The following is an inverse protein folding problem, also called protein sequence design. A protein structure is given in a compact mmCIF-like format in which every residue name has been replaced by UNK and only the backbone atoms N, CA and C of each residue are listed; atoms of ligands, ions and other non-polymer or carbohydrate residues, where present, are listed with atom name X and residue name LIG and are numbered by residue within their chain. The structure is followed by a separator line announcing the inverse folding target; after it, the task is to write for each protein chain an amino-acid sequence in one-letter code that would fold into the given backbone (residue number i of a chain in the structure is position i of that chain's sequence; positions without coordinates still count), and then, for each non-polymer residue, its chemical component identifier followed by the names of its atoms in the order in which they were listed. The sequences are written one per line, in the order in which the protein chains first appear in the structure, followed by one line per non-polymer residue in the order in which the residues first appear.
data_IF_318648072096
#
_entry.id   IF_318648072096
#
_cell.length_a   1.000
_cell.length_b   1.000
_cell.length_c   1.000
_cell.angle_alpha   90.00
_cell.angle_beta   90.00
_cell.angle_gamma   90.00
#
_symmetry.space_group_name_H-M   'P 1'
#
loop_
_entity.id
_entity.type
_entity.pdbx_description
1 polymer ?
#
# COMPACT_ATOMS: atom_id res chain seq x y z
N UNK A 1 4.90 4.77 26.70
CA UNK A 1 4.52 5.80 25.74
C UNK A 1 5.58 6.15 24.74
N UNK A 2 6.67 5.76 24.96
CA UNK A 2 8.00 6.30 23.93
C UNK A 2 7.96 5.44 22.72
N UNK A 3 8.28 4.09 23.00
CA UNK A 3 8.17 3.00 22.19
C UNK A 3 7.15 3.42 21.05
N UNK A 4 5.79 3.56 21.74
CA UNK A 4 5.10 3.03 20.70
C UNK A 4 4.62 4.73 19.74
N UNK A 5 5.18 5.78 19.75
CA UNK A 5 5.32 6.70 19.20
C UNK A 5 7.14 6.42 17.76
N UNK A 6 7.70 5.74 18.62
CA UNK A 6 8.88 5.40 17.79
C UNK A 6 8.55 4.61 16.75
N UNK A 7 7.78 3.54 17.16
CA UNK A 7 7.29 2.74 16.12
C UNK A 7 5.94 2.77 14.98
N UNK A 8 5.00 3.94 15.29
CA UNK A 8 4.23 4.79 14.35
C UNK A 8 5.11 5.48 13.31
N UNK A 9 6.03 6.42 14.01
CA UNK A 9 6.85 7.54 13.35
C UNK A 9 8.06 6.48 12.17
N UNK A 10 8.80 5.64 12.56
CA UNK A 10 9.14 4.11 11.61
C UNK A 10 8.46 3.75 10.58
N UNK A 11 7.35 3.15 10.86
CA UNK A 11 5.90 2.85 9.83
C UNK A 11 5.68 4.00 9.15
N UNK A 12 5.63 5.26 9.64
CA UNK A 12 5.20 6.26 8.89
C UNK A 12 6.57 6.48 7.60
N UNK A 13 7.54 6.86 7.95
CA UNK A 13 8.69 7.27 7.02
C UNK A 13 8.68 5.79 6.35
N UNK A 14 8.73 4.38 6.62
CA UNK A 14 8.94 3.42 5.83
C UNK A 14 7.91 3.37 4.87
N UNK A 15 6.83 3.43 5.37
CA UNK A 15 5.42 3.71 4.07
C UNK A 15 5.47 4.71 3.57
N UNK A 16 6.35 6.04 3.54
CA UNK A 16 6.04 6.64 2.82
C UNK A 16 7.18 6.88 1.79
N UNK A 17 8.41 6.33 2.11
CA UNK A 17 9.46 5.84 1.40
C UNK A 17 8.81 4.60 0.19
N UNK A 18 7.96 3.41 0.83
CA UNK A 18 7.56 3.13 -0.22
C UNK A 18 6.28 3.27 -1.03
N UNK A 19 5.64 4.67 -0.63
CA UNK A 19 4.82 5.19 -1.93
C UNK A 19 5.04 5.89 -2.57
N UNK A 20 6.29 6.98 -2.00
CA UNK A 20 6.75 7.61 -3.27
C UNK A 20 7.55 6.98 -4.05
N UNK A 21 8.76 5.69 -3.81
CA UNK A 21 9.17 4.89 -4.97
C UNK A 21 7.72 4.20 -5.67
N UNK A 22 6.96 3.60 -5.07
CA UNK A 22 5.73 2.85 -5.88
C UNK A 22 5.10 3.98 -7.02
N UNK A 23 4.78 5.13 -6.39
CA UNK A 23 4.29 6.16 -7.34
C UNK A 23 4.89 6.66 -7.99
N UNK A 24 6.11 7.02 -8.48
CA UNK A 24 7.75 7.60 -9.11
C UNK A 24 7.85 6.24 -10.03
N UNK A 25 7.45 4.99 -9.86
CA UNK A 25 8.29 3.88 -10.38
C UNK A 25 6.65 3.68 -11.47
N UNK A 26 5.41 3.97 -10.53
CA UNK A 26 3.98 3.88 -11.94
C UNK A 26 3.73 4.69 -12.56
N UNK A 27 4.36 6.07 -12.08
CA UNK A 27 4.45 7.14 -13.24
C UNK A 27 5.10 7.19 -14.37
N UNK A 28 6.17 7.01 -13.85
CA UNK A 28 7.25 6.98 -14.37
C UNK A 28 6.90 6.02 -16.05
N UNK A 29 6.13 4.61 -15.45
CA UNK A 29 5.34 3.75 -16.86
C UNK A 29 4.26 4.88 -17.28
N UNK A 30 3.47 5.11 -16.38
CA UNK A 30 2.12 5.87 -17.09
C UNK A 30 2.26 6.73 -17.89
N UNK A 31 3.44 7.66 -17.61
CA UNK A 31 3.79 8.66 -18.42
C UNK A 31 5.10 8.57 -19.23
N UNK A 32 5.32 7.45 -19.40
CA UNK A 32 7.01 7.39 -20.19
C UNK A 32 7.80 7.93 -20.35
N UNK A 33 7.90 8.21 -18.57
CA UNK A 33 9.31 8.92 -18.18
C UNK A 33 10.92 7.98 -18.61
N UNK A 34 11.49 8.56 -19.25
CA UNK A 34 12.86 8.24 -19.66
C UNK A 34 12.78 6.57 -20.16
N UNK A 35 11.28 6.53 -21.29
CA UNK A 35 11.25 5.71 -22.27
C UNK A 35 10.65 3.96 -21.78
N UNK A 36 10.94 4.04 -20.58
CA UNK A 36 10.68 3.32 -19.58
C UNK A 36 9.23 2.38 -20.38
N UNK A 37 8.33 2.79 -20.94
CA UNK A 37 7.58 2.07 -21.75
C UNK A 37 8.13 0.56 -22.96
N UNK A 38 9.15 1.25 -23.60
CA UNK A 38 9.59 0.20 -24.45
C UNK A 38 10.16 -0.31 -23.78
N UNK A 39 11.28 -0.37 -22.39
CA UNK A 39 11.91 -1.36 -21.59
C UNK A 39 11.00 -1.83 -21.10
N UNK A 40 9.87 -2.24 -20.57
CA UNK A 40 8.86 -2.81 -19.96
C UNK A 40 8.13 -3.82 -20.83
N UNK A 41 7.99 -3.79 -21.99
CA UNK A 41 7.33 -4.59 -22.39
C UNK A 41 5.53 -4.77 -22.88
N UNK A 42 6.00 -5.78 -21.97
CA UNK A 42 4.41 -6.53 -21.48
C UNK A 42 4.14 -6.56 -19.68
N UNK A 43 4.04 -5.60 -19.49
CA UNK A 43 3.44 -4.95 -17.89
C UNK A 43 1.89 -4.55 -18.62
N UNK A 44 1.58 -5.21 -17.35
CA UNK A 44 -0.51 -4.82 -17.82
C UNK A 44 -0.60 -3.67 -17.21
N UNK A 45 -1.03 -2.44 -18.30
CA UNK A 45 -1.09 -1.45 -17.60
C UNK A 45 -2.21 -0.84 -16.21
N UNK A 46 -3.75 -1.44 -16.31
CA UNK A 46 -4.17 -1.52 -15.63
C UNK A 46 -3.59 -1.62 -13.84
N UNK A 47 -2.62 -2.68 -14.09
CA UNK A 47 -1.95 -2.53 -12.72
C UNK A 47 -1.56 -1.68 -11.97
N UNK A 48 -0.54 -1.19 -12.97
CA UNK A 48 -0.06 0.07 -12.86
C UNK A 48 -1.12 1.23 -12.18
N UNK A 49 -1.87 1.44 -13.13
CA UNK A 49 -3.06 2.10 -12.81
C UNK A 49 -3.34 2.20 -11.17
N UNK A 50 -3.43 0.86 -10.99
CA UNK A 50 -3.99 0.39 -9.49
C UNK A 50 -3.00 0.48 -8.53
N UNK A 51 -1.60 0.55 -8.88
CA UNK A 51 -0.53 0.71 -8.09
C UNK A 51 0.23 2.27 -7.73
N UNK A 52 -0.74 3.12 -9.09
CA UNK A 52 -1.18 4.81 -8.78
C UNK A 52 -1.59 4.77 -7.31
N UNK A 53 -2.85 4.80 -7.97
CA UNK A 53 -4.03 4.59 -6.59
C UNK A 53 -3.84 4.48 -5.60
N UNK A 54 -3.37 3.08 -5.34
CA UNK A 54 -2.86 2.41 -4.17
C UNK A 54 -1.37 3.59 -3.14
N UNK A 55 -0.36 4.10 -4.23
CA UNK A 55 0.46 4.96 -3.46
C UNK A 55 -0.03 6.33 -2.96
N UNK A 56 -1.13 6.70 -3.53
CA UNK A 56 -1.83 8.11 -3.28
C UNK A 56 -2.43 7.61 -2.09
N UNK A 57 -2.94 6.37 -1.89
CA UNK A 57 -3.91 6.11 -0.27
C UNK A 57 -3.02 5.66 0.95
N UNK A 58 -1.77 4.91 0.49
CA UNK A 58 -0.17 5.36 1.48
C UNK A 58 0.04 6.93 2.21
N UNK A 59 0.35 7.51 0.87
CA UNK A 59 0.78 8.72 1.71
C UNK A 59 -0.04 9.14 2.45
N UNK A 60 -1.73 9.20 2.12
CA UNK A 60 -2.68 9.94 3.05
C UNK A 60 -2.65 8.57 4.43
N UNK A 61 -2.41 7.31 4.38
CA UNK A 61 -1.76 6.40 5.45
C UNK A 61 -0.86 7.23 6.56
N UNK A 62 0.32 7.68 5.90
CA UNK A 62 1.52 8.04 6.33
C UNK A 62 1.12 9.54 7.14
N UNK A 63 0.25 10.18 6.81
CA UNK A 63 -0.10 11.40 7.46
C UNK A 63 -1.35 10.82 8.74
N UNK A 64 -2.05 9.24 8.32
CA UNK A 64 -2.71 8.87 9.51
C UNK A 64 -1.92 8.50 10.46
N UNK A 65 -0.73 7.97 10.55
CA UNK A 65 0.19 7.28 11.21
C UNK A 65 1.54 8.48 12.35
N UNK A 66 1.37 9.21 11.37
CA UNK A 66 2.33 10.51 12.19
C UNK A 66 1.03 10.90 13.37
N UNK A 67 -0.49 11.44 12.85
CA UNK A 67 -1.86 11.80 13.85
C UNK A 67 -2.11 10.83 14.54
N UNK A 68 -1.80 9.62 14.74
CA UNK A 68 -2.04 8.51 15.48
C UNK A 68 -3.78 8.30 15.23
N UNK A 69 -4.24 8.70 13.75
CA UNK A 69 -5.66 8.78 13.78
C UNK A 69 -6.36 6.86 13.49
N UNK A 70 -7.73 6.88 13.64
CA UNK A 70 -8.23 5.90 13.73
C UNK A 70 -8.62 5.51 12.55
N UNK A 71 -9.00 6.64 11.29
CA UNK A 71 -9.06 6.27 10.05
C UNK A 71 -7.91 5.37 9.14
N UNK A 72 -6.73 5.55 9.40
CA UNK A 72 -5.63 5.18 8.86
C UNK A 72 -5.57 3.33 8.54
N UNK A 73 -6.32 2.16 8.87
CA UNK A 73 -6.35 1.01 8.96
C UNK A 73 -7.38 1.41 7.79
N UNK A 74 -8.72 2.13 7.92
CA UNK A 74 -9.82 2.18 6.63
C UNK A 74 -8.99 2.08 5.49
N UNK A 75 -7.89 3.31 5.20
CA UNK A 75 -7.45 3.67 4.09
C UNK A 75 -6.49 2.49 3.44
N UNK A 76 -5.79 2.00 4.83
CA UNK A 76 -4.93 0.69 4.17
C UNK A 76 -5.77 -0.33 3.54
N UNK A 77 -6.80 -0.73 4.12
CA UNK A 77 -7.63 -2.17 3.70
C UNK A 77 -7.92 -1.76 2.28
N UNK A 78 -8.52 0.09 1.97
CA UNK A 78 -8.90 0.27 0.66
C UNK A 78 -8.06 -0.03 -0.41
N UNK A 79 -6.97 0.36 -0.28
CA UNK A 79 -5.29 0.07 -0.63
C UNK A 79 -5.35 -1.40 -1.14
N UNK A 80 -5.41 -2.22 0.44
CA UNK A 80 -5.35 -3.38 -0.07
C UNK A 80 -6.29 -4.09 -0.88
N UNK A 81 -7.66 -3.61 -1.09
CA UNK A 81 -8.99 -4.19 -1.60
C UNK A 81 -8.56 -3.79 -3.04
N UNK A 82 -7.72 -2.74 -3.33
CA UNK A 82 -7.78 -2.41 -5.19
C UNK A 82 -6.61 -3.12 -5.35
N UNK A 83 -5.59 -3.43 -4.63
CA UNK A 83 -4.78 -4.77 -5.11
C UNK A 83 -5.03 -6.02 -5.60
N UNK A 84 -5.99 -6.43 -4.19
CA UNK A 84 -6.77 -7.54 -4.46
C UNK A 84 -7.02 -7.97 -5.95
N UNK A 85 -8.44 -6.41 -6.12
CA UNK A 85 -9.03 -6.63 -7.39
C UNK A 85 -7.80 -6.65 -8.51
N UNK A 86 -6.91 -6.08 -8.45
CA UNK A 86 -6.05 -6.12 -9.67
C UNK A 86 -5.44 -7.40 -9.67
N UNK A 87 -4.80 -7.87 -8.70
CA UNK A 87 -4.57 -9.50 -8.79
C UNK A 87 -5.29 -10.27 -9.22
N UNK A 88 -6.75 -10.55 -8.96
CA UNK A 88 -7.64 -11.31 -10.04
C UNK A 88 -7.82 -11.06 -10.79
N UNK A 89 -7.62 -9.85 -11.39
CA UNK A 89 -8.01 -9.50 -12.82
C UNK A 89 -6.60 -9.65 -13.89
N UNK A 90 -5.50 -9.51 -13.12
CA UNK A 90 -4.75 -9.93 -13.24
C UNK A 90 -3.78 -11.49 -13.68
N UNK A 91 -4.75 -12.11 -12.86
CA UNK A 91 -4.85 -14.10 -12.87
C UNK A 91 -5.78 -14.34 -14.31
N UNK A 92 -6.97 -13.50 -13.94
CA UNK A 92 -7.95 -13.82 -15.22
C UNK A 92 -7.05 -13.34 -16.84
N UNK A 93 -6.31 -12.29 -16.68
CA UNK A 93 -5.08 -12.07 -18.04
C UNK A 93 -4.60 -12.76 -18.45
N UNK A 94 -3.59 -13.70 -17.55
CA UNK A 94 -2.91 -14.85 -17.33
C UNK A 94 -3.79 -15.94 -17.88
N UNK A 95 -4.72 -16.35 -17.41
CA UNK A 95 -5.41 -17.51 -17.84
C UNK A 95 -5.84 -17.60 -19.67
N UNK A 96 -6.19 -16.03 -20.03
CA UNK A 96 -6.65 -15.91 -21.55
C UNK A 96 -5.69 -15.83 -22.25
N UNK A 97 -4.15 -16.30 -21.83
CA UNK A 97 -3.00 -16.12 -22.58
C UNK A 97 -1.94 -14.94 -22.91
N UNK A 98 -2.30 -13.97 -21.90
CA UNK A 98 -1.82 -12.79 -21.70
C UNK A 98 -0.50 -12.30 -21.48
N UNK A 99 0.35 -12.17 -21.82
CA UNK A 99 1.69 -12.13 -22.01
C UNK A 99 1.79 -11.17 -20.67
N UNK A 100 2.79 -12.25 -20.08
CA UNK A 100 3.13 -11.44 -18.51
C UNK A 100 4.70 -11.76 -18.22
N UNK A 101 5.16 -10.90 -17.65
CA UNK A 101 6.26 -10.55 -17.11
C UNK A 101 6.25 -11.75 -15.38
N UNK A 102 6.74 -12.14 -15.28
CA UNK A 102 7.59 -12.79 -13.93
C UNK A 102 7.50 -12.00 -13.03
N UNK A 103 8.30 -10.92 -13.39
CA UNK A 103 8.51 -9.47 -12.24
C UNK A 103 7.37 -8.71 -11.79
N UNK A 104 5.88 -8.94 -12.49
CA UNK A 104 4.75 -8.13 -12.34
C UNK A 104 4.22 -9.17 -11.27
N UNK A 105 3.63 -10.57 -10.99
CA UNK A 105 3.34 -11.56 -10.47
C UNK A 105 4.28 -11.10 -9.10
N UNK A 106 5.89 -11.00 -8.82
CA UNK A 106 6.46 -10.96 -7.88
C UNK A 106 6.17 -9.60 -7.39
N UNK A 107 6.25 -8.35 -8.18
CA UNK A 107 5.83 -6.85 -7.73
C UNK A 107 4.36 -7.28 -6.90
N UNK A 108 3.31 -7.32 -7.39
CA UNK A 108 1.82 -7.31 -7.08
C UNK A 108 2.20 -8.04 -5.45
N UNK A 109 2.54 -9.75 -5.50
CA UNK A 109 2.68 -10.01 -3.90
C UNK A 109 3.54 -9.21 -3.32
N UNK A 110 4.70 -8.81 -3.01
CA UNK A 110 5.31 -7.53 -2.43
C UNK A 110 4.15 -7.20 -2.00
N UNK A 111 4.16 -6.14 -2.91
CA UNK A 111 3.03 -5.15 -2.43
C UNK A 111 1.87 -5.30 -1.70
N UNK A 112 1.09 -6.11 -1.79
CA UNK A 112 0.22 -7.55 -1.23
C UNK A 112 0.82 -7.40 0.52
N UNK A 113 1.57 -7.86 0.69
CA UNK A 113 2.27 -8.45 1.94
C UNK A 113 2.60 -7.04 2.53
N UNK A 114 3.58 -6.30 1.96
CA UNK A 114 3.84 -5.17 2.53
C UNK A 114 2.25 -4.28 3.41
N UNK A 115 1.52 -3.88 2.24
CA UNK A 115 0.29 -3.41 2.58
C UNK A 115 -0.40 -4.24 3.98
N UNK A 116 -0.50 -5.39 4.17
CA UNK A 116 -1.10 -6.50 5.03
C UNK A 116 -0.45 -5.98 6.28
N UNK A 117 0.86 -6.14 6.09
CA UNK A 117 2.03 -5.36 7.33
C UNK A 117 1.32 -4.50 7.73
N UNK A 118 1.37 -3.38 6.72
CA UNK A 118 1.28 -1.75 7.32
C UNK A 118 -0.12 -2.22 8.26
N UNK A 119 -1.65 -2.41 7.58
CA UNK A 119 -2.75 -2.68 7.86
C UNK A 119 -2.62 -3.47 9.20
N UNK A 120 -1.55 -4.23 9.43
CA UNK A 120 -1.92 -5.04 10.70
C UNK A 120 -1.18 -4.46 11.74
N UNK A 121 -0.11 -3.27 11.74
CA UNK A 121 0.22 -2.64 12.18
C UNK A 121 -0.33 -1.04 13.02
N UNK A 122 -1.34 -0.84 12.08
CA UNK A 122 -2.01 -0.10 12.24
C UNK A 122 -3.47 -0.14 12.99
N UNK A 123 -3.77 -1.33 12.96
CA UNK A 123 -4.86 -2.39 13.35
C UNK A 123 -4.70 -2.28 14.89
N UNK A 124 -3.26 -2.60 15.32
CA UNK A 124 -3.18 -3.43 16.64
C UNK A 124 -2.20 -1.50 17.14
N UNK A 125 -1.89 -1.03 16.90
CA UNK A 125 -2.16 0.46 16.92
C UNK A 125 -3.13 1.12 17.41
N UNK A 126 -4.51 0.86 16.86
CA UNK A 126 -6.06 1.40 16.70
C UNK A 126 -6.52 0.89 18.14
N UNK A 127 -6.43 -0.35 17.88
CA UNK A 127 -7.21 -1.41 19.16
C UNK A 127 -6.25 -1.43 20.46
N UNK A 128 -5.14 -0.95 20.71
CA UNK A 128 -4.68 -0.91 21.83
C UNK A 128 -4.90 0.65 22.60
N UNK A 129 -5.47 1.35 21.56
CA UNK A 129 -5.83 2.84 21.83
C UNK A 129 -7.41 3.16 22.50
N UNK A 130 -8.29 2.01 22.19
CA UNK A 130 -9.80 1.41 22.32
C UNK A 130 -9.13 1.04 24.42
N UNK A 131 -8.48 0.57 24.47
CA UNK A 131 -8.68 -0.16 25.82
C UNK A 131 -8.24 0.84 26.74
N UNK A 132 -7.26 1.71 26.58
CA UNK A 132 -6.31 3.11 27.20
C UNK A 132 -7.41 4.00 27.58
N UNK A 133 -8.89 4.28 26.84
CA UNK A 133 -9.62 5.34 26.93
C UNK A 133 -10.71 5.06 27.71
N UNK A 134 -11.12 3.48 27.81
CA UNK A 134 -12.16 2.54 28.24
C UNK A 134 -11.58 2.39 30.16
N UNK A 135 -10.68 2.40 29.76
CA UNK A 135 -9.88 2.38 31.91
C UNK A 135 -10.25 3.57 32.11
N UNK A 136 -10.20 4.99 31.31
CA UNK A 136 -9.58 6.07 32.20
C UNK A 136 -11.39 7.22 32.06
N UNK A 137 -12.38 6.51 31.26
CA UNK A 137 -13.65 6.78 31.67
C UNK A 137 -14.31 5.88 32.43
N UNK A 138 -13.69 5.07 32.97
CA UNK A 138 -14.57 4.20 34.34
C UNK A 138 -13.86 4.66 35.72
N UNK A 139 -13.30 5.64 35.70
CA UNK A 139 -12.51 6.23 36.98
C UNK A 139 -13.04 7.84 37.20
#
# INVERSE_FOLDING_TARGET
MKHRKIITTVSAIVLAVFALLTLFLSSSVIFDWFGIRAKEGHYVSFIVWANFMSSILYLVAVYGFLKIKKWTFRVLIAALIILIIAFIALQFYIYNGGIHETKTIKAMIFRILMTLGFSLIAYFYTKNNKLSTETKAGL
#
